data_IF_201854816013
#
_entry.id   IF_201854816013
#
_cell.length_a   1.000
_cell.length_b   1.000
_cell.length_c   1.000
_cell.angle_alpha   90.00
_cell.angle_beta   90.00
_cell.angle_gamma   90.00
#
_symmetry.space_group_name_H-M   'P 1'
#
loop_
_entity.id
_entity.type
_entity.pdbx_description
1 polymer ?
#
# COMPACT_ATOMS: atom_id res chain seq x y z
N UNK A 1 -6.60 9.86 11.76
CA UNK A 1 -6.87 9.36 10.35
C UNK A 1 -5.18 9.46 9.64
N UNK A 2 -4.47 8.43 9.28
CA UNK A 2 -3.06 8.86 8.34
C UNK A 2 -3.57 8.62 6.98
N UNK A 3 -3.01 9.34 5.96
CA UNK A 3 -3.41 8.95 4.53
C UNK A 3 -2.90 7.88 4.13
N UNK A 4 -1.97 7.39 4.62
CA UNK A 4 -1.73 5.76 4.00
C UNK A 4 -2.45 4.49 4.70
N UNK A 5 -3.70 5.25 5.44
CA UNK A 5 -4.69 4.06 5.89
C UNK A 5 -6.26 3.97 5.16
N UNK A 6 -5.74 5.39 4.11
CA UNK A 6 -7.24 5.21 2.87
C UNK A 6 -8.71 5.16 3.55
N UNK A 7 -9.11 5.63 4.76
CA UNK A 7 -10.04 5.87 5.15
C UNK A 7 -11.12 6.99 4.60
N UNK A 8 -12.32 6.52 4.92
CA UNK A 8 -12.91 7.63 3.48
C UNK A 8 -13.51 8.72 4.27
N UNK A 9 -12.55 9.83 4.42
CA UNK A 9 -12.58 10.60 5.34
C UNK A 9 -13.75 11.77 5.27
N UNK A 10 -14.03 11.91 4.33
CA UNK A 10 -14.92 12.60 3.61
C UNK A 10 -16.43 12.26 4.37
N UNK A 11 -17.12 10.72 4.21
CA UNK A 11 -17.92 10.05 4.83
C UNK A 11 -18.27 9.73 6.45
N UNK A 12 -16.65 9.19 6.92
CA UNK A 12 -16.62 9.27 8.16
C UNK A 12 -16.50 10.80 9.22
N UNK A 13 -16.81 12.09 8.30
CA UNK A 13 -16.75 12.94 8.96
C UNK A 13 -18.13 13.28 9.07
N UNK A 14 -18.82 13.06 7.85
CA UNK A 14 -20.35 12.97 7.99
C UNK A 14 -21.14 12.50 8.97
N UNK A 15 -20.81 11.54 9.21
CA UNK A 15 -21.04 10.62 10.37
C UNK A 15 -20.96 10.51 11.37
N UNK A 16 -19.95 11.34 11.46
CA UNK A 16 -19.44 11.90 13.05
C UNK A 16 -19.92 13.40 13.56
N UNK A 17 -20.49 14.08 12.53
CA UNK A 17 -21.40 15.40 12.43
C UNK A 17 -22.66 14.97 13.00
N UNK A 18 -23.19 13.89 12.05
CA UNK A 18 -24.35 13.43 12.48
C UNK A 18 -24.66 13.16 14.12
N UNK A 19 -23.74 12.08 14.63
CA UNK A 19 -23.44 11.57 15.77
C UNK A 19 -23.04 13.07 16.81
N UNK A 20 -22.39 13.79 16.84
CA UNK A 20 -22.34 14.87 17.62
C UNK A 20 -24.06 15.62 17.72
N UNK A 21 -24.01 15.82 16.07
CA UNK A 21 -26.18 16.83 16.66
C UNK A 21 -27.02 16.21 16.99
N UNK A 22 -26.92 14.81 16.85
CA UNK A 22 -28.14 13.42 17.60
C UNK A 22 -27.80 13.54 19.17
N UNK A 23 -26.04 13.70 19.52
CA UNK A 23 -26.00 14.01 21.28
C UNK A 23 -26.26 15.39 22.01
N UNK A 24 -26.06 16.12 21.02
CA UNK A 24 -26.55 17.50 21.52
C UNK A 24 -27.99 17.61 21.34
N UNK A 25 -28.62 17.73 20.68
CA UNK A 25 -30.53 17.14 20.86
C UNK A 25 -30.61 16.86 21.74
N UNK A 26 -30.19 15.44 22.02
CA UNK A 26 -30.44 14.47 23.26
C UNK A 26 -30.17 15.52 24.51
N UNK A 27 -28.86 15.87 24.88
CA UNK A 27 -28.42 16.89 25.80
C UNK A 27 -29.21 18.10 25.83
N UNK A 28 -29.56 18.34 25.18
CA UNK A 28 -30.35 20.01 25.54
C UNK A 28 -31.85 19.67 25.91
N UNK A 29 -32.37 18.59 25.56
CA UNK A 29 -33.68 17.89 25.69
C UNK A 29 -33.64 17.40 27.35
N UNK A 30 -32.79 16.96 27.76
CA UNK A 30 -32.62 16.64 29.31
C UNK A 30 -32.44 15.49 29.36
N UNK A 31 -32.13 14.49 28.66
CA UNK A 31 -32.13 13.38 28.84
C UNK A 31 -31.20 12.84 29.37
N UNK A 32 -30.43 11.78 30.06
CA UNK A 32 -29.66 11.11 30.62
C UNK A 32 -28.94 10.60 29.24
N UNK A 33 -27.77 11.15 29.24
CA UNK A 33 -26.83 11.41 28.46
C UNK A 33 -25.67 10.39 29.32
N UNK A 34 -25.44 9.29 29.04
CA UNK A 34 -24.57 8.11 29.81
C UNK A 34 -22.87 7.57 28.26
N UNK A 35 -21.60 7.64 28.80
CA UNK A 35 -20.85 7.13 28.14
C UNK A 35 -21.03 5.65 27.01
N UNK A 36 -22.03 5.09 27.61
CA UNK A 36 -22.72 4.29 26.53
C UNK A 36 -24.01 3.83 25.71
N UNK A 37 -24.53 5.61 25.49
CA UNK A 37 -25.31 5.93 24.70
C UNK A 37 -25.40 6.04 23.17
N UNK A 38 -25.93 5.29 22.45
CA UNK A 38 -25.73 5.08 20.82
C UNK A 38 -26.32 6.33 20.86
N UNK A 39 -26.08 7.24 19.90
CA UNK A 39 -26.69 8.48 19.20
C UNK A 39 -26.55 8.65 17.70
N UNK A 40 -26.20 7.19 16.96
CA UNK A 40 -26.26 6.51 15.13
C UNK A 40 -27.79 6.33 15.37
N UNK A 41 -28.10 5.83 14.15
CA UNK A 41 -29.09 4.88 14.10
C UNK A 41 -28.56 3.61 13.45
N UNK A 42 -29.08 2.73 13.57
CA UNK A 42 -28.36 1.11 13.70
C UNK A 42 -27.53 0.56 11.91
N UNK A 43 -28.44 1.50 11.18
CA UNK A 43 -28.21 1.71 9.56
C UNK A 43 -26.73 2.75 9.67
N UNK A 44 -26.56 3.39 10.10
CA UNK A 44 -25.15 4.41 10.09
C UNK A 44 -24.32 4.10 11.24
N UNK A 45 -24.64 3.21 11.80
CA UNK A 45 -23.59 2.31 12.81
C UNK A 45 -22.60 1.15 11.89
N UNK A 46 -23.56 0.65 11.51
CA UNK A 46 -23.17 -0.64 10.50
C UNK A 46 -22.34 0.01 9.36
N UNK A 47 -22.64 1.35 8.87
CA UNK A 47 -21.66 2.06 7.83
C UNK A 47 -20.66 2.24 8.16
N UNK A 48 -20.81 3.21 9.52
CA UNK A 48 -19.48 3.68 10.16
C UNK A 48 -18.43 2.19 10.46
N UNK A 49 -18.70 1.05 10.85
CA UNK A 49 -17.97 -0.02 11.24
C UNK A 49 -17.34 -0.53 9.42
N UNK A 50 -18.10 -0.64 8.78
CA UNK A 50 -17.76 -1.07 7.57
C UNK A 50 -16.90 -0.13 6.95
N UNK A 51 -17.06 1.18 6.86
CA UNK A 51 -16.13 1.94 6.38
C UNK A 51 -14.63 1.61 6.82
N UNK A 52 -14.83 1.53 8.50
CA UNK A 52 -13.70 1.55 9.26
C UNK A 52 -12.90 -0.12 9.40
N UNK A 53 -13.80 -1.46 8.39
CA UNK A 53 -13.36 -2.32 8.02
C UNK A 53 -12.25 -2.57 6.41
N UNK A 54 -13.21 -1.50 5.83
CA UNK A 54 -12.44 -1.27 4.32
C UNK A 54 -11.11 -0.56 4.50
N UNK A 55 -10.77 0.47 5.58
CA UNK A 55 -9.50 1.21 5.66
C UNK A 55 -8.79 0.20 6.37
N UNK A 56 -7.48 0.60 5.99
CA UNK A 56 -5.90 -0.12 6.95
C UNK A 56 -5.41 0.37 7.84
N UNK A 57 -6.59 0.34 9.24
CA UNK A 57 -6.34 0.84 10.60
C UNK A 57 -4.66 0.24 11.24
N UNK A 58 -4.96 -1.04 10.75
CA UNK A 58 -3.53 -1.57 11.33
C UNK A 58 -2.13 -1.09 10.68
N UNK A 59 -2.38 -0.68 9.62
CA UNK A 59 -0.79 0.15 8.66
C UNK A 59 -0.51 1.14 9.47
N UNK A 60 0.68 1.47 10.28
CA UNK A 60 1.14 2.17 11.23
C UNK A 60 2.38 2.93 9.42
N UNK A 61 2.85 4.25 10.43
CA UNK A 61 4.04 4.58 9.56
C UNK A 61 5.30 3.68 8.76
N UNK A 62 5.94 3.17 9.61
CA UNK A 62 6.67 2.25 9.30
C UNK A 62 6.35 1.51 8.52
N UNK A 63 5.06 0.93 8.83
CA UNK A 63 4.84 -0.61 7.94
C UNK A 63 4.83 -0.23 5.81
N UNK A 64 3.80 1.72 6.23
CA UNK A 64 3.75 2.09 4.87
C UNK A 64 5.07 2.35 3.76
N UNK A 65 6.19 2.91 4.72
CA UNK A 65 7.16 3.29 3.97
C UNK A 65 7.97 1.53 3.93
N UNK A 66 8.01 1.10 4.52
CA UNK A 66 8.96 -0.42 4.64
C UNK A 66 7.91 -1.14 3.01
N UNK A 67 6.03 -0.92 2.92
CA UNK A 67 6.00 -1.43 1.93
C UNK A 67 6.47 -0.42 0.32
N UNK A 68 6.21 0.58 0.38
CA UNK A 68 7.29 1.43 -0.40
C UNK A 68 8.36 1.02 -0.77
N UNK A 69 9.12 0.48 -0.31
CA UNK A 69 10.64 -0.01 0.03
C UNK A 69 10.66 -1.44 -1.08
N UNK A 70 9.75 -2.09 -0.22
CA UNK A 70 9.48 -3.26 -1.06
C UNK A 70 9.14 -3.27 -2.65
N UNK A 71 8.33 -2.89 -2.66
CA UNK A 71 7.47 -2.48 -4.14
C UNK A 71 9.14 -1.65 -5.42
N UNK A 72 9.18 -1.03 -4.45
CA UNK A 72 10.26 -0.83 -5.17
C UNK A 72 11.58 -2.07 -5.38
N UNK A 73 11.72 -2.60 -4.78
CA UNK A 73 13.02 -3.78 -4.62
C UNK A 73 12.43 -5.08 -5.30
N UNK A 74 11.31 -5.60 -5.27
CA UNK A 74 10.91 -6.62 -5.88
C UNK A 74 9.57 -6.69 -7.04
N UNK A 75 9.19 -5.31 -7.12
CA UNK A 75 8.40 -4.83 -8.37
C UNK A 75 7.26 -4.94 -7.52
N UNK A 76 6.02 -4.53 -8.54
CA UNK A 76 4.65 -4.34 -8.12
C UNK A 76 4.02 -5.73 -8.15
N UNK A 77 4.70 -7.03 -8.93
CA UNK A 77 4.07 -7.70 -9.21
C UNK A 77 4.33 -9.17 -8.61
N UNK A 78 5.45 -9.09 -7.47
CA UNK A 78 6.00 -10.00 -6.31
C UNK A 78 5.04 -9.57 -5.02
N UNK A 79 3.86 -9.49 -5.30
CA UNK A 79 3.07 -9.01 -3.94
C UNK A 79 3.76 -9.57 -2.88
N UNK A 80 4.19 -11.59 -3.28
CA UNK A 80 4.23 -12.46 -2.44
C UNK A 80 5.71 -12.34 -1.73
N UNK A 81 6.79 -11.79 -2.05
CA UNK A 81 8.08 -11.31 -1.51
C UNK A 81 7.89 -10.27 -0.42
N UNK A 82 7.00 -9.31 -0.74
CA UNK A 82 6.48 -7.87 -0.39
C UNK A 82 5.83 -8.94 1.33
N UNK A 83 5.06 -9.22 1.20
CA UNK A 83 3.86 -10.00 2.11
C UNK A 83 5.07 -10.67 2.73
N UNK A 84 6.20 -11.73 2.68
CA UNK A 84 6.75 -12.26 3.43
C UNK A 84 7.63 -11.53 4.10
N UNK A 85 8.28 -10.23 3.53
CA UNK A 85 8.96 -9.45 4.26
C UNK A 85 8.47 -8.69 5.36
N UNK A 86 7.31 -7.82 5.14
CA UNK A 86 6.38 -7.47 6.21
C UNK A 86 5.71 -8.45 6.91
N UNK A 87 6.11 -9.97 6.91
CA UNK A 87 5.40 -10.51 7.88
C UNK A 87 3.66 -10.23 8.41
N UNK A 88 3.30 -10.17 6.77
CA UNK A 88 1.58 -9.89 6.66
C UNK A 88 1.17 -10.61 5.67
N UNK A 89 -0.05 -11.21 5.75
CA UNK A 89 -0.77 -12.29 5.35
C UNK A 89 -0.85 -11.62 4.10
N UNK A 90 -1.16 -12.15 2.45
CA UNK A 90 -0.44 -11.95 1.52
C UNK A 90 -1.93 -11.69 1.15
N UNK A 91 -3.27 -11.79 1.37
CA UNK A 91 -4.50 -11.24 1.27
C UNK A 91 -4.90 -10.12 1.30
N UNK A 92 -4.27 -9.72 2.69
CA UNK A 92 -4.39 -8.19 3.17
C UNK A 92 -3.29 -7.31 2.51
N UNK A 93 -1.62 -7.92 2.18
CA UNK A 93 -0.65 -7.01 1.20
C UNK A 93 -1.71 -7.07 -0.09
N UNK A 94 -2.17 -7.95 -1.08
CA UNK A 94 -2.87 -7.30 -2.00
C UNK A 94 -3.48 -6.80 -1.95
N UNK A 95 -4.82 -6.50 -1.44
CA UNK A 95 -5.86 -5.56 -0.71
C UNK A 95 -5.18 -4.10 -0.75
N UNK A 96 -4.26 -4.06 -0.22
CA UNK A 96 -3.39 -3.01 0.50
C UNK A 96 -3.33 -2.17 -0.88
N UNK A 97 -2.20 -3.41 -2.06
CA UNK A 97 -1.49 -3.00 -3.20
C UNK A 97 -2.39 -2.68 -4.04
N UNK A 98 -3.69 -3.00 -4.27
CA UNK A 98 -4.55 -2.37 -4.99
C UNK A 98 -5.29 -1.21 -4.68
N UNK A 99 -5.82 -0.87 -3.49
CA UNK A 99 -6.07 0.45 -2.81
C UNK A 99 -4.68 0.92 -3.28
N UNK A 100 -3.65 0.94 -2.57
CA UNK A 100 -2.26 1.80 -2.88
C UNK A 100 -2.56 2.49 -4.15
N UNK A 101 -2.66 1.71 -5.43
CA UNK A 101 -2.41 1.84 -6.86
C UNK A 101 -4.16 2.63 -7.53
N UNK A 102 -4.70 2.16 -7.18
CA UNK A 102 -5.87 3.02 -7.29
C UNK A 102 -6.27 4.15 -6.74
N UNK A 103 -5.98 4.39 -5.04
CA UNK A 103 -6.11 5.99 -4.24
C UNK A 103 -4.75 6.34 -4.24
N UNK A 104 -3.77 5.99 -4.71
CA UNK A 104 -2.37 6.54 -4.21
C UNK A 104 -2.24 8.00 -4.33
N UNK A 105 -2.92 9.01 -4.97
CA UNK A 105 -3.42 10.02 -5.57
C UNK A 105 -4.11 11.01 -4.28
N UNK A 106 -4.33 10.59 -3.06
CA UNK A 106 -4.58 10.91 -2.02
C UNK A 106 -3.48 10.89 -1.05
N UNK A 107 -2.43 10.60 -1.48
CA UNK A 107 -1.37 10.78 -0.61
C UNK A 107 -0.55 12.12 -0.81
N UNK A 108 0.32 12.78 -0.30
CA UNK A 108 1.16 14.13 -0.56
C UNK A 108 1.54 13.95 -1.11
N UNK A 109 2.73 12.77 -1.19
CA UNK A 109 3.89 12.84 -2.16
C UNK A 109 3.87 11.58 -2.66
N UNK A 110 2.67 11.37 -3.15
CA UNK A 110 2.59 10.62 -4.14
C UNK A 110 3.37 10.05 -5.43
N UNK A 111 3.81 11.42 -6.17
CA UNK A 111 4.44 11.57 -7.62
C UNK A 111 6.16 10.94 -6.99
N UNK A 112 6.80 11.80 -5.60
CA UNK A 112 7.78 11.22 -5.70
C UNK A 112 7.43 9.89 -5.20
N UNK A 113 6.88 9.12 -4.89
CA UNK A 113 6.41 7.47 -4.25
C UNK A 113 6.73 6.53 -5.28
N UNK A 114 6.01 6.95 -6.47
CA UNK A 114 5.10 6.58 -7.64
C UNK A 114 6.60 6.39 -8.77
N UNK A 115 8.02 7.65 -8.59
CA UNK A 115 8.72 7.83 -9.99
C UNK A 115 9.74 6.94 -8.58
N UNK A 116 9.93 6.92 -7.33
CA UNK A 116 10.61 5.50 -6.67
C UNK A 116 10.50 4.82 -7.08
N UNK A 117 9.19 4.06 -7.19
CA UNK A 117 8.79 2.45 -7.75
C UNK A 117 8.95 2.18 -9.00
N UNK A 118 9.04 3.27 -9.73
CA UNK A 118 8.89 3.05 -10.97
C UNK A 118 10.42 2.76 -11.82
N UNK A 119 11.35 3.81 -11.00
CA UNK A 119 12.98 3.91 -11.19
C UNK A 119 13.36 2.46 -10.51
N UNK A 120 12.75 1.87 -9.14
CA UNK A 120 13.87 0.62 -8.84
C UNK A 120 12.93 -0.56 -9.87
N UNK A 121 11.85 -0.71 -10.04
CA UNK A 121 11.42 -1.71 -10.92
C UNK A 121 11.98 -1.75 -12.83
N UNK A 122 12.62 -0.58 -13.02
CA UNK A 122 13.53 -0.22 -13.89
C UNK A 122 14.66 -0.74 -14.05
N UNK A 123 15.27 -1.08 -12.64
CA UNK A 123 16.46 -1.12 -12.55
C UNK A 123 16.34 -2.92 -12.24
N UNK A 124 15.47 -3.66 -11.51
CA UNK A 124 14.99 -4.68 -11.59
C UNK A 124 15.15 -5.86 -12.95
N UNK A 125 14.59 -4.34 -13.84
CA UNK A 125 14.34 -5.00 -15.49
C UNK A 125 15.29 -5.22 -16.01
N UNK A 126 16.39 -4.05 -16.01
CA UNK A 126 17.93 -4.14 -15.88
C UNK A 126 18.59 -5.40 -16.10
N UNK A 127 18.75 -5.35 -14.76
CA UNK A 127 19.66 -6.55 -13.89
C UNK A 127 19.02 -8.06 -14.18
N UNK A 128 17.45 -8.26 -15.07
CA UNK A 128 17.27 -9.22 -15.56
C UNK A 128 17.97 -9.49 -16.95
N UNK A 129 17.62 -8.16 -17.40
CA UNK A 129 18.62 -8.39 -18.73
C UNK A 129 19.58 -8.49 -18.84
N UNK A 130 20.66 -7.93 -18.66
CA UNK A 130 21.83 -8.12 -17.83
C UNK A 130 22.03 -9.53 -17.58
N UNK A 131 21.48 -10.66 -16.91
CA UNK A 131 21.98 -11.58 -16.54
C UNK A 131 21.30 -12.84 -17.56
N UNK A 132 20.21 -12.16 -17.97
CA UNK A 132 19.79 -13.17 -19.23
C UNK A 132 21.05 -13.25 -20.79
N UNK A 133 21.15 -12.03 -20.96
CA UNK A 133 22.70 -11.42 -21.98
C UNK A 133 23.93 -12.60 -21.74
N UNK A 134 24.57 -12.18 -20.39
CA UNK A 134 25.44 -12.95 -19.39
C UNK A 134 24.75 -14.51 -19.50
N UNK A 135 23.69 -14.75 -19.39
CA UNK A 135 23.48 -17.11 -19.61
C UNK A 135 23.87 -16.57 -20.64
N UNK A 136 22.88 -15.82 -22.21
CA UNK A 136 23.06 -16.63 -23.43
C UNK A 136 24.68 -16.56 -23.62
N UNK A 137 25.17 -15.52 -24.04
CA UNK A 137 26.60 -15.22 -23.55
C UNK A 137 27.66 -16.78 -23.86
N UNK A 138 27.09 -17.44 -22.13
CA UNK A 138 27.94 -18.56 -21.62
C UNK A 138 27.97 -19.39 -22.72
N UNK A 139 26.71 -19.21 -22.60
CA UNK A 139 25.68 -20.79 -23.64
C UNK A 139 26.41 -20.67 -25.31
N UNK A 140 26.85 -19.69 -25.36
CA UNK A 140 27.70 -19.62 -27.10
C UNK A 140 28.81 -20.71 -27.00
N UNK A 141 29.36 -21.24 -25.89
CA UNK A 141 30.74 -21.85 -25.60
C UNK A 141 30.39 -22.67 -24.96
N UNK A 142 31.66 -23.95 -24.97
CA UNK A 142 31.11 -25.59 -24.65
C UNK A 142 32.13 -25.50 -23.46
N UNK A 143 33.52 -24.82 -23.25
CA UNK A 143 34.53 -24.55 -21.99
C UNK A 143 34.67 -23.10 -21.79
N UNK A 144 33.02 -22.38 -21.47
CA UNK A 144 33.28 -20.83 -20.84
C UNK A 144 34.18 -20.20 -20.21
N UNK A 145 35.51 -20.99 -19.50
CA UNK A 145 35.83 -20.45 -18.74
C UNK A 145 37.45 -20.25 -19.41
N UNK A 146 37.71 -21.17 -20.46
CA UNK A 146 38.75 -20.89 -21.38
C UNK A 146 38.90 -20.23 -22.84
N UNK A 147 37.53 -20.36 -22.74
CA UNK A 147 37.00 -19.64 -24.29
C UNK A 147 36.30 -18.47 -24.68
N UNK A 148 36.04 -17.82 -23.02
CA UNK A 148 34.80 -16.63 -23.64
C UNK A 148 35.88 -15.63 -23.30
N UNK A 149 35.65 -14.74 -24.70
CA UNK A 149 36.01 -13.48 -24.98
C UNK A 149 35.43 -12.43 -24.77
N UNK A 150 35.91 -11.18 -23.85
CA UNK A 150 34.95 -10.17 -23.30
C UNK A 150 35.67 -9.63 -24.68
N UNK A 151 34.96 -8.54 -25.84
CA UNK A 151 35.11 -7.40 -26.49
C UNK A 151 35.01 -6.16 -25.89
N UNK A 152 36.26 -5.73 -25.50
CA UNK A 152 35.98 -4.28 -24.76
C UNK A 152 36.08 -3.05 -25.85
N UNK A 153 34.99 -3.06 -26.40
CA UNK A 153 34.04 -1.89 -27.50
C UNK A 153 34.26 -1.02 -26.65
N UNK A 154 35.49 0.13 -26.05
CA UNK A 154 35.01 1.43 -25.70
C UNK A 154 34.61 2.38 -26.40
N UNK A 155 33.33 3.10 -25.77
CA UNK A 155 33.12 4.23 -26.15
C UNK A 155 33.75 5.38 -25.39
#
# INVERSE_FOLDING_TARGET
MDEWQFYNRRRMTEIHDIEVSAYELAKASGDAVDSTSMFLSPALQAEKEHLIQMAFGDWNKPHFFLFVKLLARYGRSNLAAIAREMVKPYDEVARYADTFFTRGSELTDWDKIRKSIEKGESKLLEIQRLADQTALKIKRYANPYDDLVINYQGK
#
